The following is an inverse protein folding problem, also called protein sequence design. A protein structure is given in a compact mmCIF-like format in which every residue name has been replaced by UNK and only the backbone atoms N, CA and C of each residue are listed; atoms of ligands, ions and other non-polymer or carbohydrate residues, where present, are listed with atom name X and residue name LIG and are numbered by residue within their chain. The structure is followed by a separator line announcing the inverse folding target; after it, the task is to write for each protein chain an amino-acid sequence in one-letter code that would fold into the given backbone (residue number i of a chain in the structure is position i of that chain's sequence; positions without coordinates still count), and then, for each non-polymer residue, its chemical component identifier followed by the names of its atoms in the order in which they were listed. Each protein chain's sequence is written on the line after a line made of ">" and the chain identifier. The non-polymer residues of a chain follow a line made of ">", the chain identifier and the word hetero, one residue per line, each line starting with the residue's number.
data_IF_524219555474
#
_entry.id   IF_524219555474
#
_cell.length_a   1.000
_cell.length_b   1.000
_cell.length_c   1.000
_cell.angle_alpha   90.00
_cell.angle_beta   90.00
_cell.angle_gamma   90.00
#
_symmetry.space_group_name_H-M   'P 1'
#
loop_
_entity.id
_entity.type
_entity.pdbx_description
1 polymer ?
#
# COMPACT_ATOMS: atom_id res chain seq x y z
N UNK A 1 -20.89 14.26 -42.78
CA UNK A 1 -20.08 14.97 -41.99
C UNK A 1 -20.22 16.02 -40.59
N UNK A 2 -21.52 16.35 -40.53
CA UNK A 2 -22.22 16.99 -39.45
C UNK A 2 -22.40 15.43 -38.41
N UNK A 3 -22.65 14.54 -38.86
CA UNK A 3 -23.09 13.72 -37.96
C UNK A 3 -22.03 12.75 -37.20
N UNK A 4 -20.35 12.72 -38.19
CA UNK A 4 -19.31 12.56 -37.49
C UNK A 4 -18.37 13.04 -36.81
N UNK A 5 -19.08 15.15 -36.95
CA UNK A 5 -18.96 15.74 -36.11
C UNK A 5 -19.15 15.36 -34.98
N UNK A 6 -20.86 15.27 -34.69
CA UNK A 6 -21.46 15.14 -33.59
C UNK A 6 -20.95 13.84 -32.63
N UNK A 7 -21.07 12.89 -33.63
CA UNK A 7 -20.05 11.46 -33.05
C UNK A 7 -18.66 12.14 -31.86
N UNK A 8 -17.82 12.48 -32.68
CA UNK A 8 -16.35 12.91 -32.20
C UNK A 8 -16.57 14.35 -30.98
N UNK A 9 -17.68 15.35 -31.40
CA UNK A 9 -17.84 15.82 -29.94
C UNK A 9 -18.48 15.06 -28.89
N UNK A 10 -19.79 14.51 -29.30
CA UNK A 10 -20.62 13.12 -27.99
C UNK A 10 -18.87 12.12 -27.26
N UNK A 11 -18.18 11.68 -28.03
CA UNK A 11 -16.95 10.61 -28.14
C UNK A 11 -16.04 11.86 -26.96
N UNK A 12 -15.57 12.81 -27.68
CA UNK A 12 -14.68 14.22 -26.70
C UNK A 12 -15.56 14.17 -25.35
N UNK A 13 -16.56 14.47 -25.13
CA UNK A 13 -17.19 14.83 -23.99
C UNK A 13 -17.67 13.76 -23.50
N UNK A 14 -17.80 12.30 -23.74
CA UNK A 14 -17.42 10.97 -23.36
C UNK A 14 -16.03 10.79 -22.56
N UNK A 15 -15.39 10.96 -23.41
CA UNK A 15 -14.01 10.32 -22.87
C UNK A 15 -13.26 11.84 -21.90
N UNK A 16 -13.33 12.83 -21.76
CA UNK A 16 -13.56 14.17 -21.18
C UNK A 16 -14.43 13.32 -19.69
N UNK A 17 -15.46 13.02 -19.84
CA UNK A 17 -16.29 12.26 -18.68
C UNK A 17 -15.62 11.04 -18.09
N UNK A 18 -14.88 10.31 -19.03
CA UNK A 18 -14.61 8.80 -18.72
C UNK A 18 -13.28 9.25 -18.04
N UNK A 19 -12.52 10.32 -18.09
CA UNK A 19 -11.31 10.43 -18.23
C UNK A 19 -11.08 11.22 -16.87
N UNK A 20 -12.07 11.69 -16.38
CA UNK A 20 -12.53 12.74 -15.35
C UNK A 20 -13.25 11.35 -14.16
N UNK A 21 -13.91 10.19 -14.05
CA UNK A 21 -14.36 9.70 -14.12
C UNK A 21 -13.39 8.49 -13.63
N UNK A 22 -12.00 8.03 -14.67
CA UNK A 22 -11.11 7.12 -14.11
C UNK A 22 -9.79 7.95 -13.01
N UNK A 23 -9.94 9.52 -13.50
CA UNK A 23 -8.87 10.10 -12.39
C UNK A 23 -9.52 10.08 -10.69
N UNK A 24 -11.13 10.65 -10.96
CA UNK A 24 -11.79 9.76 -9.94
C UNK A 24 -11.62 8.40 -8.98
N UNK A 25 -11.85 7.84 -10.15
CA UNK A 25 -11.78 6.36 -9.57
C UNK A 25 -10.08 5.80 -8.96
N UNK A 26 -8.92 6.28 -10.23
CA UNK A 26 -7.83 6.21 -9.19
C UNK A 26 -7.66 7.08 -7.95
N UNK A 27 -8.52 7.80 -7.96
CA UNK A 27 -8.03 9.12 -6.76
C UNK A 27 -8.60 8.19 -5.38
N UNK A 28 -9.91 7.60 -5.60
CA UNK A 28 -10.56 7.41 -5.18
C UNK A 28 -10.22 5.61 -4.22
N UNK A 29 -9.40 4.90 -5.27
CA UNK A 29 -8.68 3.94 -5.02
C UNK A 29 -7.08 3.82 -4.48
N UNK A 30 -6.58 5.41 -4.71
CA UNK A 30 -5.15 6.00 -3.72
C UNK A 30 -5.65 5.33 -2.48
N UNK A 31 -4.76 4.05 -2.32
CA UNK A 31 -4.33 3.91 -0.65
C UNK A 31 -3.92 4.85 0.38
N UNK A 32 -4.09 5.85 0.35
CA UNK A 32 -4.16 7.25 1.06
C UNK A 32 -5.12 7.62 1.93
N UNK A 33 -4.88 7.63 3.28
CA UNK A 33 -5.83 8.35 3.85
C UNK A 33 -5.62 10.08 3.93
N UNK A 34 -5.70 10.62 2.91
CA UNK A 34 -6.01 11.66 2.61
C UNK A 34 -7.60 11.77 1.99
N UNK A 35 -8.37 12.12 3.00
CA UNK A 35 -9.52 12.13 2.20
C UNK A 35 -9.93 13.39 1.00
N UNK A 36 -10.21 13.18 -0.36
CA UNK A 36 -10.68 13.92 -0.69
C UNK A 36 -11.59 15.14 -0.10
N UNK A 37 -10.52 15.88 0.24
CA UNK A 37 -11.85 16.98 1.15
C UNK A 37 -12.39 17.73 0.38
N UNK A 38 -13.75 18.59 0.71
CA UNK A 38 -13.64 19.51 0.40
C UNK A 38 -13.54 20.66 -0.23
N UNK A 39 -12.20 21.37 0.67
CA UNK A 39 -11.60 22.12 -0.23
C UNK A 39 -10.36 21.42 -1.64
N UNK A 40 -10.39 20.02 -1.81
CA UNK A 40 -9.69 18.88 -2.46
C UNK A 40 -10.74 19.28 -3.96
N UNK A 41 -12.25 19.15 -3.79
CA UNK A 41 -12.75 19.14 -4.33
C UNK A 41 -12.91 20.60 -5.16
N UNK A 42 -12.91 21.72 -4.58
CA UNK A 42 -12.90 22.76 -4.62
C UNK A 42 -11.21 22.95 -5.95
N UNK A 43 -10.47 22.89 -4.81
CA UNK A 43 -8.87 22.86 -5.99
C UNK A 43 -8.79 22.55 -7.32
N UNK A 44 -9.63 21.36 -7.16
CA UNK A 44 -9.65 20.18 -8.20
C UNK A 44 -10.51 21.32 -9.21
N UNK A 45 -12.05 21.57 -8.64
CA UNK A 45 -13.12 22.23 -9.54
C UNK A 45 -12.06 23.56 -9.99
N UNK A 46 -11.71 24.40 -9.09
CA UNK A 46 -11.13 26.02 -9.17
C UNK A 46 -9.57 25.59 -10.33
N UNK A 47 -8.93 24.26 -10.48
CA UNK A 47 -7.96 23.95 -11.02
C UNK A 47 -8.53 23.64 -12.67
N UNK A 48 -9.64 22.99 -12.72
CA UNK A 48 -10.46 22.40 -13.58
C UNK A 48 -11.09 23.66 -14.77
N UNK A 49 -11.24 24.52 -13.25
CA UNK A 49 -11.42 25.99 -14.27
C UNK A 49 -10.95 26.75 -14.29
N UNK A 50 -9.55 27.43 -13.99
CA UNK A 50 -8.91 28.13 -14.01
C UNK A 50 -8.20 27.59 -15.45
N UNK A 51 -7.64 26.28 -15.40
CA UNK A 51 -6.82 25.53 -16.29
C UNK A 51 -7.94 25.87 -17.99
N UNK A 52 -8.93 25.64 -17.55
CA UNK A 52 -10.35 25.90 -18.72
C UNK A 52 -10.43 27.33 -18.51
N UNK A 53 -9.50 28.67 -18.49
CA UNK A 53 -10.24 30.16 -19.02
C UNK A 53 -10.75 30.18 -20.16
N UNK A 54 -11.90 29.43 -20.39
CA UNK A 54 -12.52 29.34 -21.52
C UNK A 54 -13.98 29.79 -21.30
N UNK A 55 -14.16 31.60 -21.42
CA UNK A 55 -15.86 31.88 -22.09
C UNK A 55 -16.05 31.03 -22.86
N UNK A 56 -17.31 30.23 -22.85
CA UNK A 56 -18.23 29.75 -23.76
C UNK A 56 -18.70 30.52 -24.87
N UNK A 57 -17.91 30.69 -26.03
CA UNK A 57 -18.74 31.59 -26.99
C UNK A 57 -20.27 30.98 -27.27
N UNK A 58 -21.09 32.18 -27.19
CA UNK A 58 -22.50 32.18 -27.35
C UNK A 58 -22.89 31.92 -28.87
N UNK A 59 -21.50 32.27 -29.99
CA UNK A 59 -21.62 32.41 -31.36
C UNK A 59 -21.02 31.17 -32.32
N UNK A 60 -21.51 30.64 -33.09
CA UNK A 60 -20.68 29.56 -34.00
C UNK A 60 -19.71 29.89 -34.59
N UNK A 61 -19.30 31.03 -34.98
CA UNK A 61 -18.30 31.68 -35.70
C UNK A 61 -16.82 31.70 -35.15
N UNK A 62 -16.59 31.38 -33.81
CA UNK A 62 -15.60 31.81 -33.18
C UNK A 62 -14.96 30.26 -33.10
N UNK A 63 -15.18 29.23 -33.93
CA UNK A 63 -14.89 28.17 -32.90
C UNK A 63 -13.32 27.36 -33.92
N UNK A 64 -13.09 28.26 -35.04
CA UNK A 64 -11.89 28.10 -35.66
C UNK A 64 -11.07 28.34 -35.55
N UNK A 65 -10.97 29.92 -34.53
CA UNK A 65 -10.12 30.57 -33.74
C UNK A 65 -9.91 29.71 -32.34
N UNK A 66 -10.50 29.53 -31.80
CA UNK A 66 -10.43 28.49 -30.39
C UNK A 66 -9.73 27.16 -30.49
N UNK A 67 -10.27 26.42 -32.33
CA UNK A 67 -9.31 25.06 -32.07
C UNK A 67 -8.04 25.15 -31.94
N UNK A 68 -7.38 26.47 -33.03
CA UNK A 68 -6.15 26.95 -33.02
C UNK A 68 -5.55 27.39 -32.03
N UNK A 69 -6.40 27.47 -30.94
CA UNK A 69 -5.29 27.58 -29.59
C UNK A 69 -5.61 26.68 -28.91
N UNK A 70 -6.36 25.61 -28.60
CA UNK A 70 -6.25 24.38 -27.87
C UNK A 70 -5.04 23.82 -28.67
N UNK A 71 -4.66 23.44 -30.03
CA UNK A 71 -3.32 23.18 -30.47
C UNK A 71 -2.63 24.13 -29.87
N UNK A 72 -2.11 25.19 -30.03
CA UNK A 72 -0.73 25.58 -29.16
C UNK A 72 -0.39 25.72 -27.80
N UNK A 73 -1.82 25.08 -26.74
CA UNK A 73 -1.91 25.16 -25.58
C UNK A 73 -1.19 23.40 -25.28
N UNK A 74 -1.14 22.49 -26.16
CA UNK A 74 -1.13 21.29 -26.11
C UNK A 74 0.60 21.30 -26.05
N UNK A 75 0.86 22.17 -27.26
CA UNK A 75 2.46 22.19 -27.83
C UNK A 75 2.97 22.94 -26.42
N UNK A 76 2.27 23.85 -25.83
CA UNK A 76 3.19 24.04 -24.58
C UNK A 76 3.18 23.29 -23.29
N UNK A 77 2.61 22.69 -23.17
CA UNK A 77 2.27 21.57 -22.02
C UNK A 77 3.71 20.61 -21.89
N UNK A 78 3.91 20.49 -23.52
CA UNK A 78 4.50 19.18 -23.50
C UNK A 78 5.95 20.09 -23.34
N UNK A 79 6.25 21.01 -23.39
CA UNK A 79 7.67 22.56 -22.68
C UNK A 79 7.53 22.13 -21.78
N UNK A 80 6.52 22.21 -20.47
CA UNK A 80 6.21 22.42 -19.19
C UNK A 80 7.71 21.35 -18.25
N UNK A 81 6.92 20.37 -18.92
CA UNK A 81 7.58 18.97 -18.01
C UNK A 81 8.87 19.14 -18.00
N UNK A 82 9.94 20.05 -18.91
CA UNK A 82 11.30 19.54 -18.81
C UNK A 82 11.83 21.05 -17.70
N UNK A 83 11.06 22.12 -17.88
CA UNK A 83 11.73 22.95 -16.95
C UNK A 83 11.30 23.17 -15.42
N UNK A 84 10.68 22.53 -14.77
CA UNK A 84 10.44 22.36 -13.29
C UNK A 84 11.77 21.85 -13.03
N UNK A 85 12.39 20.32 -13.47
CA UNK A 85 13.30 20.17 -12.95
C UNK A 85 14.57 20.86 -12.87
N UNK A 86 14.73 21.59 -13.88
CA UNK A 86 15.75 22.52 -13.85
C UNK A 86 15.89 23.68 -12.98
N UNK A 87 14.79 23.57 -12.27
CA UNK A 87 14.73 25.69 -11.55
C UNK A 87 15.36 24.07 -9.78
N UNK A 88 15.01 23.43 -8.88
CA UNK A 88 15.04 23.01 -8.19
C UNK A 88 16.42 22.37 -7.72
N UNK A 89 17.34 22.48 -8.81
CA UNK A 89 18.95 21.97 -8.65
C UNK A 89 19.76 23.25 -9.83
N UNK A 90 20.12 24.05 -9.12
CA UNK A 90 21.12 25.38 -9.60
C UNK A 90 22.40 24.39 -9.64
N UNK A 91 23.00 24.29 -10.96
CA UNK A 91 24.10 23.83 -11.35
C UNK A 91 25.29 24.76 -11.03
N UNK A 92 26.13 24.85 -9.87
CA UNK A 92 27.63 26.00 -10.04
C UNK A 92 28.10 25.20 -11.20
N UNK A 93 27.84 25.61 -12.19
CA UNK A 93 29.49 25.20 -13.06
C UNK A 93 30.82 25.88 -12.23
N UNK A 94 31.46 24.55 -11.92
CA UNK A 94 32.50 25.16 -11.47
C UNK A 94 33.60 25.57 -13.44
N UNK A 95 34.40 26.19 -13.83
CA UNK A 95 34.92 26.58 -14.91
C UNK A 95 36.31 25.40 -15.10
N UNK A 96 36.48 25.40 -15.91
CA UNK A 96 37.59 24.09 -16.41
C UNK A 96 38.93 25.08 -16.63
N UNK A 97 40.14 24.50 -15.82
CA UNK A 97 41.41 24.89 -15.79
C UNK A 97 41.97 24.38 -17.56
N UNK A 98 42.26 25.45 -18.43
CA UNK A 98 43.15 24.52 -19.47
C UNK A 98 44.15 23.58 -19.54
N UNK A 99 44.68 22.73 -19.98
CA UNK A 99 45.04 22.70 -21.28
C UNK A 99 45.63 21.19 -21.59
N UNK A 100 46.21 20.38 -22.60
CA UNK A 100 45.93 20.70 -24.08
C UNK A 100 46.20 19.09 -24.38
N UNK A 101 45.39 19.48 -25.69
CA UNK A 101 45.96 18.29 -27.47
C UNK A 101 45.11 16.29 -27.57
N UNK A 102 44.40 16.33 -28.14
CA UNK A 102 44.60 17.07 -29.80
C UNK A 102 43.01 16.52 -30.41
N UNK A 103 42.57 17.22 -31.20
CA UNK A 103 42.31 17.13 -32.76
C UNK A 103 41.33 15.70 -33.24
N UNK A 104 40.63 15.12 -33.39
CA UNK A 104 39.89 15.72 -34.73
C UNK A 104 38.40 15.44 -35.23
N UNK A 105 37.80 16.41 -35.83
CA UNK A 105 36.00 15.96 -35.87
C UNK A 105 36.05 14.92 -37.04
N UNK A 106 34.44 14.27 -37.13
CA UNK A 106 33.69 13.52 -38.11
C UNK A 106 32.54 13.81 -37.51
N UNK A 107 31.60 14.31 -37.85
CA UNK A 107 30.55 14.69 -38.00
C UNK A 107 29.70 13.61 -39.15
N UNK A 108 28.06 13.53 -38.71
CA UNK A 108 26.84 12.43 -39.33
C UNK A 108 26.96 11.03 -39.32
N UNK A 109 25.49 11.55 -39.06
CA UNK A 109 24.27 9.84 -38.78
C UNK A 109 23.87 10.00 -37.51
N UNK A 110 22.26 10.70 -38.21
CA UNK A 110 21.33 10.60 -37.08
C UNK A 110 20.41 9.76 -37.06
N UNK A 111 20.37 9.02 -36.30
CA UNK A 111 19.11 7.94 -36.27
C UNK A 111 18.11 7.97 -35.05
N UNK A 112 17.38 8.92 -35.37
CA UNK A 112 16.03 8.57 -34.38
C UNK A 112 15.43 7.54 -34.31
N UNK A 113 15.80 6.73 -32.73
CA UNK A 113 14.57 5.80 -32.29
C UNK A 113 13.78 6.20 -31.70
N UNK A 114 12.26 5.88 -31.99
CA UNK A 114 11.33 6.02 -31.16
C UNK A 114 11.05 5.10 -29.91
N UNK A 115 11.34 5.67 -28.78
CA UNK A 115 11.09 4.78 -27.50
C UNK A 115 9.84 3.91 -27.84
N UNK A 116 9.04 3.59 -28.19
CA UNK A 116 7.58 2.20 -27.85
C UNK A 116 8.09 1.63 -26.77
N UNK A 117 6.78 2.51 -25.65
CA UNK A 117 6.47 1.71 -24.86
C UNK A 117 5.83 0.57 -24.47
N UNK A 118 6.39 -0.16 -23.61
CA UNK A 118 5.99 -1.67 -23.32
C UNK A 118 5.40 -2.07 -22.10
N UNK A 119 4.45 -2.33 -22.01
CA UNK A 119 3.99 -2.60 -20.54
C UNK A 119 4.22 -3.76 -20.32
N UNK A 120 4.32 -4.65 -18.66
CA UNK A 120 4.27 -5.89 -18.09
C UNK A 120 3.42 -6.02 -17.17
N UNK A 121 2.76 -6.94 -16.45
CA UNK A 121 1.61 -7.95 -16.23
C UNK A 121 2.10 -7.62 -14.81
N UNK A 122 2.49 -6.44 -14.00
CA UNK A 122 2.79 -6.47 -12.74
C UNK A 122 2.49 -4.81 -12.99
N UNK A 123 2.90 -4.24 -13.54
CA UNK A 123 2.60 -2.09 -13.33
C UNK A 123 3.09 -1.25 -12.89
N UNK A 124 4.61 -2.09 -12.82
CA UNK A 124 6.13 -1.17 -13.21
C UNK A 124 7.38 -1.32 -13.59
N UNK A 125 6.98 -0.51 -14.58
CA UNK A 125 8.73 -0.40 -14.90
C UNK A 125 9.80 0.56 -14.43
N UNK A 126 11.15 0.13 -13.92
CA UNK A 126 12.05 0.86 -13.36
C UNK A 126 12.33 1.77 -14.58
N UNK A 127 13.21 2.95 -14.19
CA UNK A 127 13.91 3.17 -15.32
C UNK A 127 15.36 3.28 -14.56
N UNK A 128 16.86 2.47 -15.57
CA UNK A 128 17.77 2.27 -14.89
C UNK A 128 18.73 3.82 -15.42
N UNK A 129 17.87 4.82 -15.40
CA UNK A 129 18.75 6.16 -15.81
C UNK A 129 18.84 7.49 -14.61
N UNK A 130 18.00 6.65 -13.85
CA UNK A 130 18.05 7.89 -12.34
C UNK A 130 18.84 7.58 -11.52
N UNK A 131 20.51 7.29 -11.97
CA UNK A 131 21.52 7.56 -10.86
C UNK A 131 21.73 9.15 -11.19
N UNK A 132 20.73 9.65 -9.93
CA UNK A 132 21.43 10.63 -8.86
C UNK A 132 20.71 10.62 -7.81
N UNK A 133 21.58 9.99 -6.95
CA UNK A 133 21.13 9.38 -5.50
C UNK A 133 20.25 10.43 -4.62
N UNK A 134 19.57 10.38 -4.03
CA UNK A 134 18.85 10.54 -2.86
C UNK A 134 19.55 9.77 -1.78
N UNK A 135 20.42 10.02 -1.17
CA UNK A 135 20.69 8.88 -0.07
C UNK A 135 19.46 7.90 1.10
N UNK A 136 19.67 6.99 1.14
CA UNK A 136 18.99 5.84 1.51
C UNK A 136 18.33 6.38 2.74
N UNK A 137 18.41 7.51 3.15
CA UNK A 137 17.97 8.54 4.89
C UNK A 137 17.19 9.68 4.31
N UNK A 138 17.15 10.25 3.08
CA UNK A 138 17.58 11.74 3.16
C UNK A 138 15.77 11.98 3.34
N UNK A 139 14.71 11.17 3.15
CA UNK A 139 13.34 11.00 3.71
C UNK A 139 13.08 11.39 5.03
N UNK A 140 13.83 10.85 6.18
CA UNK A 140 14.01 10.68 7.42
C UNK A 140 14.69 12.56 7.50
N UNK A 141 15.09 13.54 6.86
CA UNK A 141 15.62 14.88 7.07
C UNK A 141 14.61 15.61 6.35
N UNK A 142 13.77 14.93 5.25
CA UNK A 142 12.41 15.98 4.58
C UNK A 142 11.46 15.80 5.84
N UNK A 143 11.21 14.54 6.40
CA UNK A 143 10.13 14.45 7.64
C UNK A 143 10.53 15.16 8.67
N UNK A 144 11.99 15.31 9.49
CA UNK A 144 12.13 15.72 10.31
C UNK A 144 12.55 17.46 10.28
N UNK A 145 12.56 17.94 9.17
CA UNK A 145 12.17 19.50 8.60
C UNK A 145 10.94 19.85 8.41
N UNK A 146 9.97 19.10 8.80
CA UNK A 146 8.62 19.04 8.16
C UNK A 146 8.33 19.54 6.72
N UNK A 147 9.12 19.45 6.18
CA UNK A 147 8.54 19.34 4.39
C UNK A 147 8.53 19.05 3.75
N UNK A 148 7.69 17.52 3.98
CA UNK A 148 6.50 16.65 3.07
C UNK A 148 4.72 16.84 3.66
N UNK A 149 4.23 17.05 2.77
CA UNK A 149 2.75 17.48 3.04
C UNK A 149 1.99 16.50 2.23
N UNK A 150 1.47 15.19 2.81
CA UNK A 150 0.68 14.41 1.75
C UNK A 150 -0.29 15.01 0.72
N UNK A 151 -0.59 16.35 1.15
CA UNK A 151 -2.03 16.75 0.09
C UNK A 151 -0.96 17.81 -1.16
N UNK A 152 0.19 17.89 -0.95
CA UNK A 152 0.60 18.83 -1.76
C UNK A 152 2.00 18.20 -2.53
N UNK A 153 2.52 17.45 -2.06
CA UNK A 153 3.36 16.25 -2.78
C UNK A 153 3.26 15.43 -2.89
N UNK A 154 1.89 14.84 -3.56
CA UNK A 154 1.16 13.73 -3.36
C UNK A 154 1.90 12.53 -4.65
N UNK A 155 2.49 13.57 -5.69
CA UNK A 155 3.01 12.99 -6.96
C UNK A 155 4.51 12.24 -6.27
N UNK A 156 5.17 12.76 -5.13
CA UNK A 156 6.14 12.06 -4.62
C UNK A 156 6.07 10.73 -4.03
N UNK A 157 4.40 10.93 -3.40
CA UNK A 157 4.47 10.06 -2.44
C UNK A 157 5.04 8.43 -2.68
N UNK A 158 4.71 7.87 -3.88
CA UNK A 158 5.44 6.45 -4.37
C UNK A 158 6.47 6.36 -4.19
N UNK A 159 7.15 7.42 -4.11
CA UNK A 159 8.88 7.21 -4.38
C UNK A 159 9.48 7.54 -2.67
N UNK A 160 8.63 8.07 -1.96
CA UNK A 160 9.29 8.68 -0.84
C UNK A 160 8.42 7.16 -0.09
N UNK A 161 7.32 6.62 -0.28
CA UNK A 161 7.17 5.07 0.13
C UNK A 161 8.27 3.67 -0.12
N UNK A 162 8.42 4.03 -1.12
CA UNK A 162 9.08 2.92 -1.15
C UNK A 162 10.52 3.44 -0.68
N UNK A 163 11.40 5.13 -1.17
CA UNK A 163 12.58 5.19 0.04
C UNK A 163 12.64 4.75 0.85
N UNK A 164 11.37 5.37 2.13
CA UNK A 164 11.11 4.61 3.45
C UNK A 164 11.58 3.10 3.62
N UNK A 165 10.52 2.40 2.65
CA UNK A 165 10.50 0.86 2.76
C UNK A 165 12.55 0.57 3.00
N UNK A 166 12.90 0.91 1.65
CA UNK A 166 14.43 0.53 1.89
C UNK A 166 15.02 0.90 3.04
N UNK A 167 14.75 1.99 3.55
CA UNK A 167 15.84 2.22 4.60
C UNK A 167 15.50 1.75 6.31
N UNK A 168 14.13 1.21 6.27
CA UNK A 168 13.40 0.51 7.59
C UNK A 168 14.29 -0.35 8.06
N UNK A 169 14.91 -1.61 7.31
CA UNK A 169 15.87 -1.98 7.63
C UNK A 169 17.11 -1.94 8.49
N UNK A 170 17.02 -0.40 8.54
CA UNK A 170 18.62 0.48 9.45
C UNK A 170 18.35 1.55 9.90
N UNK A 171 17.11 1.39 10.80
CA UNK A 171 16.02 2.67 11.48
C UNK A 171 16.54 1.86 13.13
N UNK A 172 16.10 2.68 13.83
CA UNK A 172 16.24 2.33 15.32
C UNK A 172 14.97 2.18 15.40
N UNK A 173 14.60 1.36 16.63
CA UNK A 173 12.68 0.84 17.13
C UNK A 173 12.21 2.55 16.85
N UNK A 174 12.70 3.70 17.82
CA UNK A 174 12.17 4.92 17.69
C UNK A 174 11.84 5.98 16.61
N UNK A 175 12.50 5.53 15.33
CA UNK A 175 12.30 6.46 13.69
C UNK A 175 11.56 5.29 13.50
N UNK A 176 10.97 3.78 13.56
CA UNK A 176 10.01 3.30 12.87
C UNK A 176 8.48 4.00 12.95
N UNK A 177 8.15 4.84 13.38
CA UNK A 177 6.84 5.27 14.25
C UNK A 177 6.53 6.44 12.74
N UNK A 178 7.42 7.00 12.88
CA UNK A 178 7.45 8.03 11.46
C UNK A 178 7.86 7.29 10.19
N UNK A 179 8.27 6.16 10.01
CA UNK A 179 8.32 5.52 8.50
C UNK A 179 7.23 4.50 8.70
N UNK A 180 6.47 4.17 9.49
CA UNK A 180 5.05 3.66 9.29
C UNK A 180 3.63 5.11 8.96
N UNK A 181 4.19 6.02 9.43
CA UNK A 181 2.90 7.21 9.02
C UNK A 181 3.24 7.41 7.54
N UNK A 182 4.39 7.74 7.11
CA UNK A 182 5.30 8.16 5.90
C UNK A 182 4.94 6.84 4.55
N UNK A 183 4.60 5.56 5.04
CA UNK A 183 4.18 4.03 4.36
C UNK A 183 2.76 4.01 4.68
N UNK A 184 1.72 4.80 5.41
CA UNK A 184 0.81 4.36 5.57
C UNK A 184 -0.02 5.59 5.05
N UNK A 185 0.36 6.83 4.72
CA UNK A 185 0.13 8.16 4.28
C UNK A 185 -0.71 8.83 5.73
N UNK A 186 -0.25 8.77 7.15
CA UNK A 186 -1.27 9.19 7.88
C UNK A 186 -0.58 10.85 8.35
N UNK A 187 -1.42 11.82 8.05
CA UNK A 187 -0.79 13.26 8.48
C UNK A 187 -1.24 13.54 9.77
N UNK A 188 -0.29 13.74 10.81
CA UNK A 188 -0.78 13.73 12.70
C UNK A 188 -1.47 15.48 12.43
N UNK A 189 -1.40 16.21 11.78
CA UNK A 189 -1.76 17.27 11.68
C UNK A 189 -3.34 17.56 10.91
N UNK A 190 -3.35 16.32 10.41
CA UNK A 190 -5.09 16.83 9.98
C UNK A 190 -6.09 16.43 10.35
N UNK A 191 -6.88 17.16 10.58
CA UNK A 191 -8.64 17.08 10.92
C UNK A 191 -8.88 15.43 11.26
N UNK A 192 -8.57 14.55 9.98
CA UNK A 192 -8.98 13.51 9.75
C UNK A 192 -8.83 12.57 11.02
N UNK A 193 -7.02 13.04 11.17
CA UNK A 193 -6.42 12.43 12.51
C UNK A 193 -7.28 12.62 14.05
N UNK A 194 -7.00 13.67 13.75
CA UNK A 194 -8.11 14.48 15.52
C UNK A 194 -9.39 13.96 15.55
N UNK A 195 -9.88 13.75 14.39
CA UNK A 195 -10.96 13.11 14.42
C UNK A 195 -10.68 11.22 14.96
N UNK A 196 -10.09 10.72 14.28
CA UNK A 196 -9.59 9.25 15.21
C UNK A 196 -9.38 9.03 16.03
N UNK A 197 -8.76 10.23 16.68
CA UNK A 197 -8.00 10.62 18.36
C UNK A 197 -9.15 10.73 19.32
N UNK A 198 -10.19 11.71 18.87
CA UNK A 198 -11.43 12.20 19.25
C UNK A 198 -12.62 10.68 19.34
N UNK A 199 -12.66 9.76 18.46
CA UNK A 199 -12.94 8.67 18.11
C UNK A 199 -12.47 7.58 19.30
N UNK A 200 -11.40 7.15 19.20
CA UNK A 200 -10.42 6.30 20.12
C UNK A 200 -10.90 6.89 21.18
N UNK A 201 -10.71 7.81 21.96
CA UNK A 201 -10.84 8.58 23.52
C UNK A 201 -12.56 8.22 23.76
N UNK A 202 -13.61 8.72 22.80
CA UNK A 202 -14.51 8.32 23.05
C UNK A 202 -15.18 6.85 23.21
N UNK A 203 -14.66 6.14 22.39
CA UNK A 203 -14.70 4.20 22.86
C UNK A 203 -14.12 3.80 23.67
N UNK A 204 -13.08 4.03 24.63
CA UNK A 204 -12.93 4.07 25.49
C UNK A 204 -14.03 4.10 26.69
N UNK A 205 -14.43 5.49 26.85
CA UNK A 205 -15.60 5.88 27.68
C UNK A 205 -16.35 4.81 27.77
N UNK A 206 -17.12 4.17 26.33
CA UNK A 206 -17.89 3.62 25.83
C UNK A 206 -18.43 2.37 27.56
N UNK A 207 -19.82 2.08 27.61
CA UNK A 207 -19.70 1.19 28.67
C UNK A 207 -20.40 0.38 27.96
N UNK A 208 -20.47 -1.29 27.92
CA UNK A 208 -20.54 -1.89 27.33
C UNK A 208 -22.29 -2.55 28.27
N UNK A 209 -23.60 -2.64 27.64
CA UNK A 209 -24.23 -3.10 28.75
C UNK A 209 -24.14 -4.50 28.27
N UNK A 210 -24.62 -5.57 30.00
CA UNK A 210 -25.18 -6.46 29.98
C UNK A 210 -25.57 -7.31 29.39
N UNK A 211 -24.95 -8.19 29.09
CA UNK A 211 -25.87 -9.10 27.74
C UNK A 211 -25.74 -8.36 25.57
N UNK A 212 -25.19 -7.74 25.99
CA UNK A 212 -24.96 -6.52 24.32
C UNK A 212 -23.81 -7.43 23.64
N UNK A 213 -23.74 -7.37 22.09
CA UNK A 213 -22.72 -7.96 21.41
C UNK A 213 -21.60 -7.54 21.59
N UNK A 214 -21.22 -6.28 22.20
CA UNK A 214 -20.34 -5.97 22.76
C UNK A 214 -19.76 -6.19 24.00
N UNK A 215 -20.18 -6.63 24.74
CA UNK A 215 -19.95 -7.66 25.95
C UNK A 215 -19.09 -8.91 25.42
N UNK A 216 -20.07 -9.50 24.82
CA UNK A 216 -19.49 -11.02 23.84
C UNK A 216 -18.31 -10.91 22.98
N UNK A 217 -17.90 -9.59 22.76
CA UNK A 217 -16.71 -8.96 21.90
C UNK A 217 -15.78 -8.87 22.48
N UNK A 218 -16.24 -8.02 23.45
CA UNK A 218 -14.98 -7.80 24.36
C UNK A 218 -14.28 -9.11 25.05
N UNK A 219 -15.52 -10.45 25.46
CA UNK A 219 -14.89 -11.57 25.95
C UNK A 219 -13.65 -12.37 25.44
N UNK A 220 -14.69 -12.13 23.84
CA UNK A 220 -13.14 -12.65 22.83
C UNK A 220 -11.54 -11.97 22.90
N UNK A 221 -11.90 -10.45 23.05
CA UNK A 221 -10.67 -10.07 23.18
C UNK A 221 -9.75 -10.45 24.15
N UNK A 222 -10.65 -10.27 25.63
CA UNK A 222 -9.78 -11.06 26.53
C UNK A 222 -9.14 -11.90 26.58
N UNK A 223 -9.86 -13.03 26.18
CA UNK A 223 -8.94 -14.81 26.00
C UNK A 223 -8.28 -14.34 24.86
N UNK A 224 -8.37 -13.80 23.93
CA UNK A 224 -6.75 -13.75 22.90
C UNK A 224 -5.73 -12.90 23.39
N UNK A 225 -6.09 -11.98 24.05
CA UNK A 225 -4.76 -10.93 25.00
C UNK A 225 -3.85 -11.85 25.55
N UNK A 226 -4.71 -13.27 26.34
CA UNK A 226 -3.67 -13.75 27.14
C UNK A 226 -2.59 -14.52 26.10
N UNK A 227 -2.95 -14.91 24.98
CA UNK A 227 -2.37 -16.03 24.18
C UNK A 227 -1.52 -14.63 23.45
N UNK A 228 -1.68 -13.64 22.63
CA UNK A 228 -1.08 -12.86 21.96
C UNK A 228 0.18 -12.54 22.17
N UNK A 229 1.36 -13.12 21.38
CA UNK A 229 2.91 -12.87 21.95
C UNK A 229 3.14 -13.39 23.27
N UNK A 230 2.62 -14.24 24.18
CA UNK A 230 2.19 -13.78 25.61
C UNK A 230 3.92 -14.17 26.13
N UNK A 231 4.99 -14.58 25.84
CA UNK A 231 6.11 -14.51 25.89
C UNK A 231 6.86 -13.22 26.28
N UNK A 232 6.41 -11.71 25.61
CA UNK A 232 6.69 -10.86 25.44
C UNK A 232 6.77 -9.97 26.79
N UNK A 233 5.60 -10.38 27.38
CA UNK A 233 5.22 -9.63 28.83
C UNK A 233 4.84 -8.36 28.34
N UNK A 234 4.56 -7.89 27.46
CA UNK A 234 4.37 -6.07 27.37
C UNK A 234 3.11 -5.43 27.93
N UNK A 235 2.09 -6.42 27.81
CA UNK A 235 0.21 -6.17 27.96
C UNK A 235 -0.19 -7.11 29.04
N UNK A 236 0.37 -6.90 30.11
CA UNK A 236 0.12 -7.78 31.49
C UNK A 236 -0.58 -7.34 32.36
N UNK A 237 -1.11 -5.92 32.12
CA UNK A 237 -2.31 -5.98 33.13
C UNK A 237 -3.70 -6.62 32.83
N UNK A 238 -4.15 -6.40 33.59
CA UNK A 238 -5.53 -7.02 33.59
C UNK A 238 -6.60 -6.43 32.26
N UNK A 239 -7.28 -7.48 31.50
CA UNK A 239 -7.95 -6.99 30.18
C UNK A 239 -8.90 -6.70 31.27
N UNK A 240 -9.43 -5.76 30.39
CA UNK A 240 -10.71 -4.64 31.15
C UNK A 240 -10.53 -3.39 32.10
N UNK A 241 -9.24 -3.70 32.64
CA UNK A 241 -9.04 -2.72 33.93
C UNK A 241 -8.85 -1.37 33.46
N UNK A 242 -9.23 -1.22 32.10
CA UNK A 242 -8.84 0.23 30.98
C UNK A 242 -7.55 0.37 31.05
N UNK A 243 -6.21 -0.11 31.80
CA UNK A 243 -5.05 -0.06 31.34
C UNK A 243 -4.17 -0.60 30.43
N UNK A 244 -4.93 -2.41 30.20
CA UNK A 244 -4.31 -3.22 29.12
C UNK A 244 -4.42 -2.23 27.53
N UNK A 245 -3.64 -1.76 27.40
CA UNK A 245 -3.17 -1.16 25.83
C UNK A 245 -4.07 -1.80 24.84
N UNK A 246 -3.39 -2.93 24.59
CA UNK A 246 -4.11 -3.94 23.38
C UNK A 246 -5.58 -4.25 23.30
N UNK A 247 -5.93 -4.26 24.49
CA UNK A 247 -7.79 -4.58 24.81
C UNK A 247 -8.30 -3.41 24.19
N UNK A 248 -7.73 -2.31 25.15
CA UNK A 248 -8.28 -0.77 24.65
C UNK A 248 -8.79 -0.43 23.68
N UNK A 249 -7.27 -1.26 22.31
CA UNK A 249 -7.19 -0.66 21.12
C UNK A 249 -8.27 -1.60 20.43
N UNK A 250 -8.47 -2.89 20.51
CA UNK A 250 -9.14 -3.54 20.20
C UNK A 250 -10.48 -3.48 19.88
N UNK A 251 -10.83 -2.88 21.76
CA UNK A 251 -11.94 -2.77 21.74
C UNK A 251 -12.85 -1.08 21.06
N UNK A 252 -11.88 -0.64 21.32
CA UNK A 252 -12.05 0.99 20.28
C UNK A 252 -12.41 0.69 19.01
N UNK A 253 -11.57 -0.38 18.17
CA UNK A 253 -12.00 -0.89 16.74
C UNK A 253 -13.09 -1.59 16.63
N UNK A 254 -13.30 -1.84 17.57
CA UNK A 254 -14.75 -2.59 17.30
C UNK A 254 -15.79 -2.03 17.10
N UNK A 255 -15.70 -0.88 17.97
CA UNK A 255 -16.69 0.21 18.04
C UNK A 255 -16.83 1.09 16.95
N UNK A 256 -15.35 1.15 16.10
CA UNK A 256 -15.38 1.78 14.91
C UNK A 256 -15.90 1.97 14.24
N UNK A 257 -15.65 0.44 13.74
CA UNK A 257 -15.95 -1.05 11.89
C UNK A 257 -16.71 -1.96 12.98
N UNK A 258 -18.24 -1.82 12.95
CA UNK A 258 -19.21 -2.28 13.72
C UNK A 258 -19.57 -3.83 13.01
N UNK A 259 -19.48 -3.46 11.18
CA UNK A 259 -19.41 -4.37 10.41
C UNK A 259 -18.00 -5.43 11.10
N UNK A 260 -17.02 -5.00 11.24
CA UNK A 260 -15.84 -6.06 11.85
C UNK A 260 -16.13 -6.47 13.53
N UNK A 261 -16.39 -5.69 13.78
CA UNK A 261 -16.06 -5.85 15.70
C UNK A 261 -15.01 -6.64 15.43
N UNK A 262 -14.77 -7.66 15.93
CA UNK A 262 -13.65 -7.94 16.10
C UNK A 262 -13.40 -9.60 16.17
N UNK A 263 -12.47 -9.94 14.55
CA UNK A 263 -12.41 -11.36 14.74
C UNK A 263 -11.00 -12.04 15.02
N UNK A 264 -10.86 -13.21 15.84
CA UNK A 264 -9.85 -13.49 16.10
C UNK A 264 -8.81 -13.60 15.20
N UNK A 265 -7.60 -13.38 15.58
CA UNK A 265 -6.37 -12.80 14.95
C UNK A 265 -5.50 -11.16 14.93
N UNK A 266 -7.33 -10.51 14.94
CA UNK A 266 -6.47 -9.05 14.81
C UNK A 266 -5.41 -7.96 16.04
N UNK A 267 -5.83 -9.57 17.13
CA UNK A 267 -4.62 -9.38 18.08
C UNK A 267 -3.66 -9.37 17.92
N UNK A 268 -2.57 -10.26 17.15
CA UNK A 268 -1.30 -9.84 16.63
C UNK A 268 -0.99 -9.07 15.57
N UNK A 269 -1.67 -8.45 15.15
CA UNK A 269 -1.77 -7.01 14.31
C UNK A 269 -1.49 -5.83 15.48
N UNK A 270 -2.63 -5.59 16.06
CA UNK A 270 -2.38 -4.44 17.00
C UNK A 270 -1.65 -4.85 17.99
N UNK A 271 -0.94 -5.79 18.08
CA UNK A 271 0.14 -6.13 19.18
C UNK A 271 1.46 -5.16 18.26
N UNK A 272 1.86 -5.37 17.42
CA UNK A 272 2.55 -5.58 16.43
C UNK A 272 2.81 -3.69 16.23
N UNK A 273 1.19 -3.31 16.27
CA UNK A 273 0.94 -1.91 15.83
C UNK A 273 1.67 -1.19 17.48
N UNK A 274 1.10 -1.32 18.36
CA UNK A 274 1.30 -0.82 20.02
C UNK A 274 2.90 -1.34 20.21
N UNK A 275 3.84 -1.88 20.09
CA UNK A 275 4.91 -2.15 19.92
C UNK A 275 5.74 -1.14 19.67
N UNK A 276 5.32 -0.56 18.33
CA UNK A 276 5.86 0.39 17.51
C UNK A 276 5.32 1.46 17.58
N UNK A 277 4.09 1.70 18.36
CA UNK A 277 3.71 3.31 18.49
C UNK A 277 3.96 4.11 19.78
N UNK A 278 5.18 3.50 20.76
CA UNK A 278 5.08 3.53 22.31
C UNK A 278 3.69 4.09 23.23
N UNK A 279 3.68 4.58 23.75
CA UNK A 279 2.69 5.37 24.90
C UNK A 279 1.63 6.12 23.40
N UNK A 280 1.93 6.54 22.49
CA UNK A 280 0.24 7.32 21.30
C UNK A 280 -0.20 6.11 21.02
N UNK A 281 -1.40 5.57 22.14
CA UNK A 281 -2.56 4.55 21.76
C UNK A 281 -3.38 5.08 20.61
N UNK A 282 -4.09 6.72 20.35
CA UNK A 282 -4.73 7.14 19.41
C UNK A 282 -3.86 7.04 18.28
N UNK A 283 -2.54 7.36 17.97
CA UNK A 283 -1.76 6.92 16.78
C UNK A 283 -2.10 5.57 16.27
N UNK A 284 -1.69 4.84 17.51
CA UNK A 284 -1.64 3.19 17.16
C UNK A 284 -2.92 2.38 16.69
N UNK A 285 -4.07 3.26 17.33
CA UNK A 285 -5.17 3.21 16.82
C UNK A 285 -5.99 3.60 15.21
N UNK A 286 -5.31 5.16 14.67
CA UNK A 286 -5.11 5.16 13.31
C UNK A 286 -4.48 4.06 12.81
N UNK A 287 -3.47 3.81 13.42
CA UNK A 287 -2.37 3.10 12.25
C UNK A 287 -3.18 1.92 12.38
N UNK A 288 -3.82 1.02 13.09
CA UNK A 288 -4.11 -0.28 12.89
C UNK A 288 -5.54 -0.60 12.22
N UNK A 289 -6.29 0.70 12.72
CA UNK A 289 -7.63 1.18 10.97
C UNK A 289 -7.23 1.60 9.79
N UNK A 290 -5.86 2.11 9.41
CA UNK A 290 -5.35 1.92 8.62
C UNK A 290 -4.80 1.20 7.62
N UNK A 291 -4.06 0.12 8.36
CA UNK A 291 -3.69 -1.40 7.87
C UNK A 291 -4.70 -2.01 7.25
N UNK A 292 -5.72 -2.24 8.25
CA UNK A 292 -7.33 -3.06 7.93
C UNK A 292 -8.10 -2.29 6.63
N UNK A 293 -7.61 -0.92 6.24
CA UNK A 293 -8.33 -0.63 5.07
C UNK A 293 -7.14 -0.86 3.48
N UNK A 294 -6.17 -1.31 3.45
CA UNK A 294 -5.30 -1.55 2.55
C UNK A 294 -6.21 -2.78 1.83
N UNK A 295 -6.33 -2.21 0.71
CA UNK A 295 -6.84 -3.73 -0.63
C UNK A 295 -8.06 -3.88 -0.01
N UNK A 296 -8.74 -2.95 0.80
CA UNK A 296 -9.85 -3.66 1.85
C UNK A 296 -9.64 -4.78 2.60
N UNK A 297 -8.44 -4.87 3.37
CA UNK A 297 -8.02 -5.98 3.61
C UNK A 297 -9.06 -6.47 5.36
N UNK A 298 -9.71 -4.73 5.46
CA UNK A 298 -11.15 -6.02 6.77
C UNK A 298 -11.81 -7.02 6.43
N UNK A 299 -12.13 -7.09 4.82
CA UNK A 299 -13.33 -7.86 4.20
C UNK A 299 -12.90 -9.45 4.73
N UNK A 300 -11.59 -9.45 5.35
CA UNK A 300 -10.76 -10.58 5.94
C UNK A 300 -12.03 -11.17 7.36
N UNK A 301 -12.55 -9.78 7.80
CA UNK A 301 -12.55 -9.95 9.26
C UNK A 301 -14.30 -9.72 9.43
N UNK A 302 -14.94 -10.00 8.12
CA UNK A 302 -16.04 -9.23 8.33
C UNK A 302 -17.35 -10.67 8.21
N UNK A 303 -18.29 -11.30 7.56
CA UNK A 303 -19.05 -12.13 8.03
C UNK A 303 -18.87 -12.85 7.02
N UNK A 304 -18.66 -14.10 6.78
CA UNK A 304 -18.25 -15.28 5.41
C UNK A 304 -16.74 -14.48 5.11
N UNK A 305 -15.80 -14.39 5.97
CA UNK A 305 -14.75 -13.84 5.37
C UNK A 305 -14.31 -13.52 3.51
N UNK A 306 -15.12 -12.71 2.97
CA UNK A 306 -15.23 -12.96 1.58
C UNK A 306 -13.64 -12.61 0.85
N UNK A 307 -13.08 -11.93 1.98
CA UNK A 307 -11.86 -11.65 0.78
C UNK A 307 -10.63 -12.57 0.94
N UNK A 308 -10.67 -13.85 1.36
CA UNK A 308 -10.21 -15.22 2.17
C UNK A 308 -10.39 -15.56 0.35
N UNK A 309 -11.82 -15.97 0.23
CA UNK A 309 -12.28 -16.39 -0.47
C UNK A 309 -12.29 -16.02 -2.24
N UNK A 310 -11.61 -14.45 -1.87
CA UNK A 310 -11.19 -14.02 -3.34
C UNK A 310 -9.61 -14.35 -3.71
N UNK A 311 -8.63 -14.69 -2.88
CA UNK A 311 -7.46 -14.73 -2.61
C UNK A 311 -7.05 -16.26 -2.95
N UNK A 312 -7.43 -17.13 -1.86
CA UNK A 312 -7.38 -18.83 -2.34
C UNK A 312 -7.34 -19.34 -3.66
N UNK A 313 -8.49 -18.63 -4.40
CA UNK A 313 -8.31 -19.20 -6.08
C UNK A 313 -7.32 -18.59 -7.01
N UNK A 314 -6.31 -17.57 -6.31
CA UNK A 314 -5.33 -16.48 -6.74
C UNK A 314 -4.31 -18.14 -6.68
N UNK A 315 -3.93 -18.63 -5.20
CA UNK A 315 -3.25 -19.21 -5.07
C UNK A 315 -3.90 -20.91 -5.88
N UNK A 316 -4.89 -21.06 -5.96
CA UNK A 316 -5.02 -22.47 -6.31
C UNK A 316 -4.81 -22.57 -8.37
N UNK A 317 -5.17 -21.12 -8.70
CA UNK A 317 -4.90 -20.85 -9.79
C UNK A 317 -3.51 -20.97 -10.04
N UNK A 318 -2.28 -20.58 -9.48
CA UNK A 318 -1.32 -20.22 -8.94
C UNK A 318 -0.79 -21.93 -9.46
N UNK A 319 -1.03 -22.94 -8.31
CA UNK A 319 -0.59 -24.72 -7.96
C UNK A 319 -0.94 -24.56 -9.28
N UNK A 320 -2.08 -24.56 -9.98
CA UNK A 320 -2.48 -25.49 -11.27
C UNK A 320 -1.98 -25.11 -12.46
N UNK A 321 -1.47 -23.98 -12.60
CA UNK A 321 -0.54 -23.39 -13.65
C UNK A 321 1.04 -23.74 -13.70
N UNK A 322 1.49 -23.39 -12.49
CA UNK A 322 3.00 -23.57 -12.13
C UNK A 322 3.26 -24.55 -11.73
N UNK A 323 2.83 -25.27 -11.01
CA UNK A 323 2.99 -26.29 -9.79
C UNK A 323 2.11 -28.01 -10.39
N UNK A 324 1.83 -27.95 -11.57
CA UNK A 324 0.36 -29.01 -11.75
C UNK A 324 0.58 -30.29 -11.04
N UNK A 325 1.65 -30.95 -10.99
CA UNK A 325 2.00 -31.92 -10.20
C UNK A 325 1.99 -31.88 -8.51
N UNK A 326 2.21 -30.58 -7.99
CA UNK A 326 1.93 -30.32 -6.52
C UNK A 326 0.60 -30.16 -6.24
N UNK A 327 -0.14 -29.43 -7.58
CA UNK A 327 -2.29 -29.02 -7.16
C UNK A 327 -2.69 -30.76 -7.42
N UNK A 328 -2.33 -31.34 -8.72
CA UNK A 328 -2.30 -33.00 -8.55
C UNK A 328 -2.60 -33.74 -7.33
N UNK A 329 -1.01 -33.94 -6.71
CA UNK A 329 -1.06 -34.06 -5.73
C UNK A 329 -2.06 -33.65 -4.49
N UNK A 330 -2.35 -32.28 -3.92
CA UNK A 330 -3.27 -31.93 -2.97
C UNK A 330 -4.56 -32.11 -3.15
N UNK A 331 -4.86 -32.35 -4.69
CA UNK A 331 -6.22 -32.60 -5.03
C UNK A 331 -6.48 -33.92 -4.47
N UNK A 332 -5.70 -35.03 -4.88
CA UNK A 332 -6.10 -36.27 -4.66
C UNK A 332 -5.99 -36.48 -3.34
N UNK A 333 -5.23 -35.96 -2.22
CA UNK A 333 -4.89 -35.99 -1.48
C UNK A 333 -5.68 -34.79 -0.14
N UNK A 334 -7.15 -34.69 -1.16
CA UNK A 334 -8.50 -33.58 -0.64
C UNK A 334 -7.52 -32.53 0.49
N UNK A 335 -6.55 -32.07 0.23
CA UNK A 335 -5.91 -30.56 0.85
C UNK A 335 -7.05 -29.47 1.22
N UNK A 336 -7.43 -29.49 2.64
CA UNK A 336 -8.65 -28.12 2.21
C UNK A 336 -7.45 -26.67 2.21
N UNK A 337 -7.07 -26.33 1.54
CA UNK A 337 -6.25 -25.01 1.27
C UNK A 337 -6.61 -23.98 2.22
N UNK A 338 -8.29 -23.92 1.97
CA UNK A 338 -8.95 -22.62 2.51
C UNK A 338 -8.59 -22.52 3.92
N UNK A 339 -9.08 -23.62 4.82
CA UNK A 339 -8.44 -23.18 6.34
C UNK A 339 -6.92 -23.55 6.56
N UNK A 340 -6.23 -23.91 5.74
CA UNK A 340 -4.76 -23.88 5.95
C UNK A 340 -3.85 -22.78 5.81
N UNK A 341 -4.58 -22.13 4.89
CA UNK A 341 -4.29 -20.87 4.61
C UNK A 341 -4.89 -19.57 4.91
N UNK A 342 -5.86 -19.87 5.74
CA UNK A 342 -6.53 -18.66 6.28
C UNK A 342 -5.91 -17.74 7.41
N UNK A 343 -4.66 -18.13 8.31
CA UNK A 343 -4.07 -17.90 9.34
C UNK A 343 -2.84 -16.38 9.11
N UNK A 344 -2.21 -16.99 7.48
CA UNK A 344 -1.28 -15.97 6.92
C UNK A 344 -1.89 -14.57 6.34
N UNK A 345 -2.75 -14.97 5.99
CA UNK A 345 -3.89 -13.91 5.37
C UNK A 345 -4.60 -13.27 6.78
N UNK A 346 -5.14 -13.61 7.62
CA UNK A 346 -5.46 -13.07 8.98
C UNK A 346 -4.99 -12.15 10.17
N UNK A 347 -3.58 -12.92 9.79
CA UNK A 347 -2.36 -12.04 11.15
C UNK A 347 -1.40 -11.75 10.15
N UNK A 348 -1.04 -11.59 8.79
CA UNK A 348 -0.56 -11.33 8.09
C UNK A 348 0.90 -11.78 8.24
N UNK A 349 0.87 -13.47 8.80
CA UNK A 349 2.13 -14.35 9.07
C UNK A 349 2.25 -14.05 10.79
N UNK A 350 1.45 -12.70 11.61
CA UNK A 350 2.23 -12.65 12.57
C UNK A 350 2.15 -13.37 13.89
N UNK A 351 1.44 -14.65 13.84
CA UNK A 351 0.98 -16.33 14.58
C UNK A 351 1.91 -17.13 13.86
N UNK A 352 2.64 -16.98 13.24
CA UNK A 352 3.19 -18.42 12.06
C UNK A 352 5.07 -18.15 12.12
N UNK A 353 5.51 -17.20 12.60
CA UNK A 353 6.86 -16.58 12.80
C UNK A 353 7.21 -15.60 13.79
N UNK A 354 8.27 -15.64 14.09
CA UNK A 354 8.84 -14.91 15.15
C UNK A 354 8.64 -13.15 14.45
N UNK A 355 8.49 -12.68 16.34
CA UNK A 355 8.07 -11.57 16.16
C UNK A 355 9.09 -10.14 15.12
N UNK A 356 10.33 -10.57 15.40
CA UNK A 356 11.26 -9.70 14.58
C UNK A 356 10.79 -9.78 13.08
N UNK A 357 10.42 -11.14 12.84
CA UNK A 357 9.90 -11.02 11.23
C UNK A 357 8.66 -10.82 10.74
N UNK A 358 7.50 -11.15 12.13
CA UNK A 358 6.45 -10.80 11.75
C UNK A 358 6.00 -8.84 11.60
N UNK A 359 6.96 -8.06 12.50
CA UNK A 359 7.66 -6.70 11.97
C UNK A 359 7.84 -6.57 10.60
N UNK A 360 8.80 -7.49 9.51
CA UNK A 360 9.15 -7.09 8.71
C UNK A 360 8.23 -7.51 7.93
N UNK A 361 7.29 -7.96 7.65
CA UNK A 361 6.48 -9.37 7.20
C UNK A 361 5.09 -7.84 7.18
N UNK A 362 4.89 -7.28 8.29
CA UNK A 362 3.78 -6.21 8.46
C UNK A 362 4.23 -4.97 7.77
N UNK A 363 5.53 -4.80 7.59
CA UNK A 363 6.27 -3.69 7.13
C UNK A 363 6.03 -3.91 5.15
N UNK A 364 6.19 -4.94 4.56
CA UNK A 364 5.99 -5.21 3.57
C UNK A 364 4.77 -5.11 3.05
N UNK A 365 3.55 -5.36 4.03
CA UNK A 365 2.24 -5.66 3.73
C UNK A 365 1.90 -3.87 3.50
N UNK A 366 2.43 -3.07 4.26
CA UNK A 366 2.20 -1.81 3.94
C UNK A 366 2.46 -1.40 2.84
N UNK A 367 3.75 -1.39 2.28
CA UNK A 367 3.87 -1.18 1.35
C UNK A 367 3.21 -1.78 0.27
N UNK A 368 2.88 -3.32 0.20
CA UNK A 368 2.45 -4.15 -1.40
C UNK A 368 1.42 -4.78 -1.37
N UNK A 369 0.96 -4.29 -0.62
CA UNK A 369 -0.51 -4.78 0.13
C UNK A 369 -0.52 -6.09 -0.01
N UNK A 370 -1.90 -6.87 -0.51
CA UNK A 370 -2.37 -8.24 -0.54
C UNK A 370 -1.46 -8.78 -1.85
N UNK A 371 -0.67 -8.62 -2.12
CA UNK A 371 0.18 -8.92 -3.49
C UNK A 371 1.32 -9.53 -2.36
N UNK A 372 2.03 -9.02 -0.98
CA UNK A 372 3.40 -9.46 -0.83
C UNK A 372 2.75 -10.87 -0.02
N UNK A 373 1.31 -10.78 0.71
CA UNK A 373 0.98 -12.12 1.14
C UNK A 373 0.75 -13.52 -0.17
N UNK A 374 0.12 -13.26 -1.24
CA UNK A 374 0.12 -14.04 -1.83
C UNK A 374 0.98 -14.38 -2.69
N UNK A 375 2.18 -13.29 -3.01
CA UNK A 375 3.15 -13.73 -3.82
C UNK A 375 4.05 -14.30 -2.99
N UNK A 376 4.46 -14.04 -1.45
CA UNK A 376 5.16 -15.19 -0.20
C UNK A 376 4.70 -16.53 -0.29
N UNK A 377 3.58 -17.10 -0.33
CA UNK A 377 2.88 -17.94 -0.52
C UNK A 377 3.14 -18.88 -1.78
N UNK A 378 3.06 -18.22 -2.64
CA UNK A 378 3.55 -18.56 -4.00
C UNK A 378 4.60 -18.89 -3.99
N UNK A 379 5.29 -18.25 -3.59
CA UNK A 379 6.81 -19.38 -3.39
C UNK A 379 7.22 -19.49 -2.45
N UNK A 380 6.95 -19.64 -1.19
CA UNK A 380 6.62 -21.24 -0.53
C UNK A 380 6.18 -22.16 -1.00
N UNK A 381 5.30 -22.50 -1.70
CA UNK A 381 5.16 -23.65 -2.61
C UNK A 381 6.11 -24.02 -3.41
N UNK A 382 6.44 -22.96 -4.01
CA UNK A 382 7.40 -23.14 -5.51
C UNK A 382 9.07 -24.00 -4.54
N UNK A 383 9.05 -23.03 -3.50
CA UNK A 383 10.84 -23.62 -2.77
C UNK A 383 10.45 -25.03 -2.03
N UNK A 384 9.10 -25.51 -1.15
CA UNK A 384 8.93 -26.49 -0.85
C UNK A 384 8.19 -27.67 -1.65
N UNK A 385 8.27 -27.28 -2.48
CA UNK A 385 7.36 -28.45 -4.14
C UNK A 385 7.61 -29.69 -3.69
N UNK A 386 9.36 -29.95 -3.75
CA UNK A 386 10.18 -31.47 -4.09
C UNK A 386 9.20 -31.68 -2.58
N UNK A 387 9.45 -31.22 -1.23
CA UNK A 387 9.60 -31.80 -0.05
C UNK A 387 7.91 -32.40 0.19
N UNK A 388 7.05 -31.46 -0.48
CA UNK A 388 5.58 -31.75 -0.46
C UNK A 388 5.48 -32.73 -1.49
N UNK A 389 6.01 -32.84 -2.24
CA UNK A 389 5.76 -34.30 -3.27
C UNK A 389 6.18 -36.31 -2.93
N UNK A 390 6.96 -35.66 -1.40
CA UNK A 390 7.50 -36.58 -1.16
C UNK A 390 6.89 -37.15 0.58
N UNK A 391 5.64 -36.15 0.87
CA UNK A 391 4.47 -36.39 2.19
C UNK A 391 3.38 -37.27 1.66
N UNK A 392 2.80 -37.68 2.93
CA UNK A 392 1.32 -38.26 3.00
C UNK A 392 0.58 -37.30 2.79
N UNK A 393 -1.42 -37.48 2.88
CA UNK A 393 -1.82 -36.87 3.14
C UNK A 393 -2.14 -36.33 4.72
N UNK A 394 -1.45 -36.57 5.76
CA UNK A 394 -1.63 -35.69 6.88
C UNK A 394 -0.42 -35.09 7.19
N UNK A 395 1.03 -35.29 6.43
CA UNK A 395 1.87 -34.89 6.75
C UNK A 395 2.11 -33.30 5.92
N UNK A 396 1.12 -33.41 4.57
CA UNK A 396 1.22 -32.05 3.75
C UNK A 396 0.07 -30.88 4.87
N UNK A 397 -0.83 -31.77 5.07
CA UNK A 397 -1.41 -30.59 6.10
C UNK A 397 -0.62 -29.83 7.02
N UNK A 398 0.09 -30.92 7.90
CA UNK A 398 0.48 -29.78 8.98
C UNK A 398 1.40 -29.41 8.72
N UNK A 399 2.54 -29.62 7.65
CA UNK A 399 3.80 -29.00 6.77
C UNK A 399 3.23 -27.70 6.54
N UNK A 400 1.87 -27.50 5.65
CA UNK A 400 1.21 -26.61 4.76
C UNK A 400 0.87 -25.51 6.11
N UNK A 401 0.16 -26.17 6.87
CA UNK A 401 -1.08 -25.26 7.91
C UNK A 401 0.46 -24.74 9.20
N UNK A 402 1.59 -25.31 9.45
CA UNK A 402 2.03 -25.05 10.40
C UNK A 402 3.39 -24.85 10.44
N UNK A 403 4.33 -25.67 9.55
CA UNK A 403 6.21 -25.74 9.76
C UNK A 403 6.16 -24.82 8.10
N UNK A 404 5.51 -25.17 6.82
CA UNK A 404 6.19 -24.33 6.26
C UNK A 404 6.56 -22.86 6.29
N UNK A 405 5.95 -21.86 6.88
CA UNK A 405 6.45 -20.41 7.03
C UNK A 405 7.90 -20.86 8.24
N UNK A 406 8.04 -20.88 9.43
CA UNK A 406 9.19 -21.57 9.85
C UNK A 406 10.15 -22.20 9.03
N UNK A 407 10.17 -23.16 8.18
CA UNK A 407 10.92 -23.50 7.42
C UNK A 407 11.78 -22.38 5.95
N UNK A 408 10.31 -21.88 5.66
CA UNK A 408 10.90 -20.85 5.23
C UNK A 408 12.05 -19.44 5.41
N UNK A 409 11.63 -18.98 6.52
CA UNK A 409 12.80 -18.08 7.66
C UNK A 409 13.78 -19.25 8.01
N UNK A 410 14.05 -20.39 8.01
CA UNK A 410 15.44 -20.62 8.35
C UNK A 410 15.95 -21.28 6.78
N UNK A 411 15.32 -21.21 5.84
CA UNK A 411 15.92 -21.94 4.70
C UNK A 411 16.18 -20.16 4.16
N UNK A 412 16.09 -18.71 4.87
CA UNK A 412 16.37 -17.80 4.18
C UNK A 412 15.12 -17.67 2.90
N UNK A 413 14.19 -18.03 2.90
CA UNK A 413 13.58 -17.64 1.47
C UNK A 413 12.33 -17.37 1.72
N UNK A 414 11.73 -16.78 2.69
CA UNK A 414 10.11 -16.21 3.68
C UNK A 414 10.30 -14.50 2.71
N UNK A 415 11.28 -13.85 2.44
CA UNK A 415 11.67 -12.52 2.36
C UNK A 415 11.91 -12.36 1.23
N UNK A 416 12.69 -13.05 0.25
CA UNK A 416 13.01 -13.39 -1.25
C UNK A 416 12.27 -12.38 -2.00
N UNK A 417 12.57 -11.45 -2.55
CA UNK A 417 12.02 -10.46 -3.50
C UNK A 417 12.07 -10.71 -4.71
N UNK A 418 10.96 -10.98 -5.59
CA UNK A 418 10.12 -11.18 -6.83
C UNK A 418 10.95 -11.29 -7.91
N UNK A 419 12.51 -10.75 -7.68
CA UNK A 419 13.18 -10.24 -8.64
C UNK A 419 14.22 -11.20 -9.61
N UNK A 420 13.94 -12.57 -9.36
CA UNK A 420 14.57 -13.64 -9.39
C UNK A 420 13.64 -14.97 -10.30
N UNK A 421 12.77 -14.57 -11.37
CA UNK A 421 12.76 -15.52 -12.26
C UNK A 421 12.97 -15.12 -13.72
N UNK A 422 13.96 -15.71 -14.28
CA UNK A 422 14.84 -15.10 -15.58
C UNK A 422 13.91 -15.45 -16.13
#
# INVERSE_FOLDING_TARGET
>A
MEAQIQSIEAAAQHQQTSLIQSKINQLKNSQSLVPFSDEDFVMIQKEINSSLNVPIPEKKQDFKAFKSRVDQIQSKISNFSSNFIKRIFPFKKQQPIQQSDQVTQGQQGERQQSQHVKLDQNGFIFIDDYQNELSKLDWIQLYKMKKFAFTQDRELYPQVKYQVFQGLSSLPSQDRQAAWLLLLGIDTKSEQYRTYQELYYDFLCTQCERGSEQEYIENLIDKDIHRTFAEQKMFTEHPKSGRNRLFNLLKAYSLYDTDVGYMQGMNFIAWLVLKNFGEDDALAFAVFARILKINEWKRLYIQDTPKLFEMIPVIKSFLMKRLPKLDQKLTENQVPLEPLLAAPFITIFANLIEIEDAERALERFMLLGENYVIDTLKNMFTVHKEILMEMDAWDLQVFIGRKMFQASIENGTFFLSHTHHK
#
